data_IF_368130055891
#
_entry.id   IF_368130055891
#
_cell.length_a   1.000
_cell.length_b   1.000
_cell.length_c   1.000
_cell.angle_alpha   90.00
_cell.angle_beta   90.00
_cell.angle_gamma   90.00
#
_symmetry.space_group_name_H-M   'P 1'
#
loop_
_entity.id
_entity.type
_entity.pdbx_description
1 polymer ?
#
# COMPACT_ATOMS: atom_id res chain seq x y z
N UNK A 1 18.11 -26.23 5.15
CA UNK A 1 18.17 -25.24 4.71
C UNK A 1 17.14 -25.10 3.87
N UNK A 2 15.84 -25.62 3.73
CA UNK A 2 14.21 -25.55 3.66
C UNK A 2 13.84 -25.01 4.15
N UNK A 3 14.00 -25.34 5.75
CA UNK A 3 12.72 -24.69 6.85
C UNK A 3 13.00 -23.61 6.78
N UNK A 4 13.92 -22.55 6.39
CA UNK A 4 13.91 -21.36 7.35
C UNK A 4 12.96 -20.80 6.08
N UNK A 5 13.17 -20.84 5.00
CA UNK A 5 12.24 -20.11 3.82
C UNK A 5 11.15 -20.43 3.84
N UNK A 6 10.48 -21.81 4.00
CA UNK A 6 9.45 -22.32 4.35
C UNK A 6 8.50 -21.69 5.61
N UNK A 7 9.32 -21.31 6.77
CA UNK A 7 8.80 -20.53 8.15
C UNK A 7 8.60 -19.19 7.62
N UNK A 8 9.34 -18.52 6.92
CA UNK A 8 9.27 -16.88 6.58
C UNK A 8 8.05 -16.62 5.56
N UNK A 9 7.59 -17.74 4.64
CA UNK A 9 6.56 -17.38 3.65
C UNK A 9 5.19 -17.42 4.32
N UNK A 10 5.45 -18.41 5.56
CA UNK A 10 3.69 -18.58 6.22
C UNK A 10 3.69 -17.89 7.23
N UNK A 11 4.75 -16.96 7.83
CA UNK A 11 4.30 -15.81 8.91
C UNK A 11 4.02 -14.86 7.61
N UNK A 12 4.51 -14.13 6.55
CA UNK A 12 3.94 -13.43 5.61
C UNK A 12 2.79 -13.72 5.00
N UNK A 13 2.34 -14.50 4.99
CA UNK A 13 0.90 -15.45 4.83
C UNK A 13 0.24 -15.10 5.21
N UNK A 14 0.50 -15.29 7.11
CA UNK A 14 -0.47 -15.31 7.73
C UNK A 14 -0.80 -13.44 8.12
N UNK A 15 0.37 -13.03 7.94
CA UNK A 15 0.57 -11.34 8.43
C UNK A 15 -0.47 -10.71 6.57
N UNK A 16 -0.42 -11.07 5.81
CA UNK A 16 -0.91 -10.35 4.76
C UNK A 16 -3.03 -10.76 4.94
N UNK A 17 -2.46 -11.76 5.10
CA UNK A 17 -4.04 -12.54 5.15
C UNK A 17 -5.13 -11.76 5.99
N UNK A 18 -4.41 -11.06 7.07
CA UNK A 18 -5.06 -10.16 7.94
C UNK A 18 -5.62 -9.01 7.52
N UNK A 19 -5.22 -8.46 6.14
CA UNK A 19 -5.42 -7.42 5.77
C UNK A 19 -7.12 -7.49 5.49
N UNK A 20 -7.24 -6.34 5.76
CA UNK A 20 -8.92 -5.70 5.31
C UNK A 20 -9.08 -5.04 4.11
N UNK A 21 -10.77 -4.78 4.20
CA UNK A 21 -10.28 -3.63 2.92
C UNK A 21 -10.61 -2.16 3.65
N UNK A 22 -10.05 -1.44 3.24
CA UNK A 22 -9.98 0.02 3.53
C UNK A 22 -8.63 0.34 4.56
N UNK A 23 -7.69 -1.18 4.75
CA UNK A 23 -6.46 -0.84 5.62
C UNK A 23 -5.67 -0.15 4.50
N UNK A 24 -4.40 0.46 5.06
CA UNK A 24 -3.37 1.19 3.73
C UNK A 24 -2.14 0.36 4.52
N UNK A 25 -1.24 -0.18 3.21
CA UNK A 25 0.06 -0.48 3.21
C UNK A 25 0.93 0.26 2.73
N UNK A 26 2.52 -0.51 3.35
CA UNK A 26 3.51 0.04 2.77
C UNK A 26 3.98 -1.41 1.52
N UNK A 27 4.28 -0.38 0.14
CA UNK A 27 5.14 -1.60 -0.82
C UNK A 27 6.44 -0.79 -1.20
N UNK A 28 6.86 -1.18 -2.36
CA UNK A 28 7.95 -1.09 -2.83
C UNK A 28 7.72 -1.48 -4.40
N UNK A 29 7.82 -0.47 -5.63
CA UNK A 29 8.18 -1.17 -6.60
C UNK A 29 9.28 -1.35 -7.44
N UNK A 30 9.19 -2.21 -8.60
CA UNK A 30 10.37 -2.65 -8.59
C UNK A 30 11.58 -1.89 -9.18
N UNK A 31 11.46 -0.69 -9.59
CA UNK A 31 12.39 0.60 -9.46
C UNK A 31 13.06 1.40 -7.94
N UNK A 32 12.37 0.66 -7.10
CA UNK A 32 12.50 1.04 -6.01
C UNK A 32 11.45 2.30 -5.57
N UNK A 33 10.81 2.32 -5.80
CA UNK A 33 9.99 3.67 -5.93
C UNK A 33 8.92 3.14 -4.76
N UNK A 34 8.51 4.25 -3.86
CA UNK A 34 7.49 3.57 -2.12
C UNK A 34 5.94 3.82 -2.44
N UNK A 35 5.57 3.01 -2.85
CA UNK A 35 4.11 2.29 -2.71
C UNK A 35 3.22 2.91 -1.41
N UNK A 36 2.20 4.13 -1.12
CA UNK A 36 1.22 3.97 -0.39
C UNK A 36 0.03 3.68 -0.48
N UNK A 37 -0.28 2.28 -0.77
CA UNK A 37 -1.67 1.74 -1.01
C UNK A 37 -2.50 1.78 -0.09
N UNK A 38 -3.69 1.82 -0.76
CA UNK A 38 -5.18 1.10 0.00
C UNK A 38 -6.12 -0.01 -0.58
N UNK A 39 -6.17 -0.93 0.33
CA UNK A 39 -7.01 -1.85 0.26
C UNK A 39 -8.51 -1.56 -0.61
N UNK A 40 -8.54 -1.88 -1.53
CA UNK A 40 -10.07 -1.59 -2.20
C UNK A 40 -10.86 -3.28 -1.99
N UNK A 41 -10.19 -4.28 -2.44
CA UNK A 41 -10.98 -5.72 -2.67
C UNK A 41 -9.82 -6.05 -2.05
N UNK A 42 -10.29 -7.95 -1.22
CA UNK A 42 -9.60 -8.96 -1.05
C UNK A 42 -10.75 -9.95 -1.52
N UNK A 43 -10.21 -11.12 -1.89
CA UNK A 43 -10.45 -12.68 -2.56
C UNK A 43 -9.70 -13.17 -1.79
N UNK A 44 -9.77 -14.64 -2.19
CA UNK A 44 -9.15 -16.13 -1.58
C UNK A 44 -7.69 -15.37 -1.71
N UNK A 45 -7.75 -15.50 -3.19
CA UNK A 45 -6.12 -15.05 -3.44
C UNK A 45 -5.13 -14.21 -4.03
N UNK A 46 -5.85 -12.91 -3.75
CA UNK A 46 -5.43 -11.22 -4.11
C UNK A 46 -5.87 -10.45 -3.48
N UNK A 47 -4.85 -9.68 -3.14
CA UNK A 47 -5.41 -7.92 -2.44
C UNK A 47 -5.46 -6.90 -3.43
N UNK A 48 -6.34 -6.45 -4.08
CA UNK A 48 -6.76 -5.47 -5.28
C UNK A 48 -6.16 -4.10 -3.97
N UNK A 49 -5.47 -3.26 -4.56
CA UNK A 49 -5.45 -2.44 -3.96
C UNK A 49 -5.07 -0.96 -4.83
N UNK A 50 -5.18 0.56 -4.61
CA UNK A 50 -5.12 1.71 -5.12
C UNK A 50 -3.76 2.02 -4.52
N UNK A 51 -2.81 3.27 -5.76
CA UNK A 51 -1.93 4.27 -4.77
C UNK A 51 -2.78 5.51 -4.27
N UNK A 52 -2.56 5.57 -3.61
CA UNK A 52 -3.24 7.04 -2.89
C UNK A 52 -3.20 8.25 -3.76
N UNK A 53 -2.30 8.46 -4.23
CA UNK A 53 -1.95 9.55 -5.30
C UNK A 53 -2.06 9.49 -6.51
N UNK A 54 -1.25 8.47 -6.79
CA UNK A 54 -1.46 8.50 -8.78
C UNK A 54 -2.76 7.75 -9.03
N UNK A 55 -3.61 7.01 -7.74
CA UNK A 55 -4.82 6.22 -8.45
C UNK A 55 -4.50 4.53 -9.22
N UNK A 56 -3.63 4.41 -9.14
CA UNK A 56 -2.82 3.29 -10.46
C UNK A 56 -3.39 1.93 -9.44
N UNK A 57 -3.77 0.58 -9.43
CA UNK A 57 -4.64 0.11 -9.27
C UNK A 57 -3.38 -1.16 -9.58
N UNK A 58 -2.85 -2.14 -8.24
CA UNK A 58 -2.41 -3.09 -8.02
C UNK A 58 -2.70 -4.26 -7.74
N UNK A 59 -2.62 -5.43 -8.25
CA UNK A 59 -3.14 -6.60 -8.10
C UNK A 59 -2.01 -7.60 -7.06
N UNK A 60 -1.85 -7.74 -5.35
CA UNK A 60 -1.11 -8.55 -5.37
C UNK A 60 -1.44 -9.78 -4.78
N UNK A 61 -0.89 -10.72 -5.01
CA UNK A 61 -1.28 -12.32 -4.25
C UNK A 61 -0.54 -12.00 -3.13
N UNK A 62 -2.09 -12.70 -2.24
CA UNK A 62 -2.11 -12.87 -0.68
C UNK A 62 -0.99 -13.49 -0.44
N UNK A 63 -0.05 -14.55 -0.89
CA UNK A 63 0.50 -15.76 -0.15
C UNK A 63 2.34 -14.62 -0.36
N UNK A 64 2.67 -14.39 -1.00
CA UNK A 64 3.87 -13.50 -1.79
C UNK A 64 3.88 -11.81 -1.27
N UNK A 65 2.44 -11.39 -1.42
CA UNK A 65 2.72 -10.29 -1.13
C UNK A 65 3.36 -9.41 -2.81
N UNK A 66 3.23 -9.93 -4.00
CA UNK A 66 3.73 -9.31 -5.28
C UNK A 66 2.90 -9.59 -6.21
N UNK A 67 3.18 -8.00 -6.59
CA UNK A 67 1.74 -7.65 -7.97
C UNK A 67 2.86 -7.69 -8.74
N UNK A 68 2.39 -8.46 -10.03
CA UNK A 68 2.76 -8.85 -11.30
C UNK A 68 3.14 -7.02 -11.82
N UNK A 69 4.09 -7.05 -12.94
CA UNK A 69 4.06 -5.71 -14.50
C UNK A 69 2.67 -5.40 -14.52
N UNK A 70 2.38 -4.20 -15.54
CA UNK A 70 1.28 -4.30 -16.20
C UNK A 70 1.64 -2.70 -17.06
N UNK A 71 1.19 -2.44 -17.99
CA UNK A 71 1.32 -1.12 -18.74
C UNK A 71 0.93 0.17 -17.65
N UNK A 72 0.97 -0.13 -16.94
CA UNK A 72 0.38 1.45 -15.77
C UNK A 72 1.45 1.41 -14.90
N UNK A 73 2.38 0.25 -14.24
CA UNK A 73 3.28 0.00 -13.40
C UNK A 73 4.20 -0.81 -13.24
N UNK A 74 5.30 -1.17 -13.01
CA UNK A 74 6.51 -1.77 -12.89
C UNK A 74 6.35 -3.08 -11.72
N UNK A 75 5.21 -3.48 -11.55
CA UNK A 75 4.78 -4.25 -10.40
C UNK A 75 5.33 -3.51 -9.16
N UNK A 76 5.15 -4.86 -7.98
CA UNK A 76 5.98 -4.51 -6.47
C UNK A 76 5.65 -5.12 -5.62
N UNK A 77 6.38 -5.29 -4.40
CA UNK A 77 6.03 -5.93 -3.39
C UNK A 77 5.80 -5.36 -2.08
N UNK A 78 4.70 -6.10 -1.22
CA UNK A 78 4.26 -5.25 0.54
C UNK A 78 5.43 -5.33 1.14
N UNK A 79 5.93 -4.57 1.82
CA UNK A 79 6.61 -4.19 2.92
C UNK A 79 6.43 -4.48 4.21
N UNK A 80 5.39 -3.50 4.38
CA UNK A 80 4.53 -3.25 5.64
C UNK A 80 3.46 -3.13 5.77
N UNK A 81 2.57 -4.22 6.41
CA UNK A 81 1.29 -3.72 6.72
C UNK A 81 0.50 -3.23 8.48
N UNK A 82 1.67 -2.94 8.62
CA UNK A 82 1.90 -1.94 10.09
C UNK A 82 0.58 -1.30 10.35
N UNK A 83 -0.90 -1.35 10.87
CA UNK A 83 -1.65 -0.75 11.58
C UNK A 83 -1.40 1.14 11.76
N UNK A 84 -1.56 2.14 11.02
CA UNK A 84 -1.23 3.19 10.97
C UNK A 84 -2.05 3.84 12.55
N UNK A 85 -1.54 4.95 12.92
CA UNK A 85 -1.99 6.17 13.74
C UNK A 85 -3.70 6.35 13.01
N UNK A 86 -4.61 6.49 13.75
CA UNK A 86 -5.94 6.38 12.95
C UNK A 86 -6.03 8.01 12.33
N UNK A 87 -5.55 8.94 12.69
CA UNK A 87 -5.33 10.64 12.35
C UNK A 87 -4.40 10.23 11.07
N UNK A 88 -3.77 9.68 10.70
CA UNK A 88 -3.03 9.50 9.57
C UNK A 88 -3.86 8.38 8.97
N UNK A 89 -4.40 7.32 9.28
CA UNK A 89 -4.88 6.49 8.87
C UNK A 89 -6.00 7.79 7.73
N UNK A 90 -7.01 7.73 8.51
CA UNK A 90 -7.91 9.09 8.10
C UNK A 90 -7.48 10.36 7.32
N UNK A 91 -6.50 10.28 7.30
CA UNK A 91 -6.30 12.02 6.19
C UNK A 91 -5.23 11.29 4.98
N UNK A 92 -5.09 10.07 5.11
CA UNK A 92 -4.51 9.21 3.95
C UNK A 92 -5.93 8.89 3.12
N UNK A 93 -6.83 8.40 3.80
CA UNK A 93 -7.82 7.78 2.84
C UNK A 93 -8.58 9.27 2.31
N UNK A 94 -8.71 10.47 3.36
CA UNK A 94 -9.40 11.37 2.32
C UNK A 94 -8.63 12.16 1.42
N UNK A 95 -7.04 11.95 1.43
CA UNK A 95 -6.25 12.48 0.36
C UNK A 95 -6.59 11.04 -0.95
N UNK A 96 -6.62 10.23 -0.51
CA UNK A 96 -7.54 9.58 -1.77
C UNK A 96 -8.54 9.36 -2.54
N UNK A 97 -9.60 9.57 -1.74
CA UNK A 97 -11.33 10.19 -2.04
C UNK A 97 -10.68 11.98 -2.85
N UNK A 98 -9.63 12.61 -2.47
CA UNK A 98 -9.34 13.86 -3.16
C UNK A 98 -8.84 13.79 -4.76
N UNK A 99 -7.88 12.55 -4.69
CA UNK A 99 -7.17 12.44 -6.13
C UNK A 99 -8.13 11.52 -7.04
N UNK A 100 -9.45 10.99 -6.36
CA UNK A 100 -10.10 9.63 -7.22
C UNK A 100 -10.51 10.95 -7.63
N UNK A 101 -11.63 11.70 -6.73
CA UNK A 101 -12.68 12.55 -7.60
C UNK A 101 -12.39 14.02 -7.98
N UNK A 102 -11.06 14.31 -8.13
CA UNK A 102 -10.58 15.57 -8.41
C UNK A 102 -9.42 15.81 -9.53
N UNK A 103 -9.38 14.91 -10.36
CA UNK A 103 -8.79 14.23 -11.19
C UNK A 103 -8.60 15.63 -12.67
N UNK A 104 -9.82 16.41 -12.93
CA UNK A 104 -10.25 17.96 -13.34
C UNK A 104 -9.96 18.97 -12.43
N UNK A 105 -9.56 18.93 -11.35
CA UNK A 105 -9.14 20.50 -11.34
C UNK A 105 -7.82 20.43 -11.14
N UNK A 106 -6.72 21.48 -10.81
CA UNK A 106 -5.64 22.34 -10.52
C UNK A 106 -5.65 21.73 -9.31
N UNK A 107 -6.35 22.31 -8.06
CA UNK A 107 -5.93 22.46 -7.06
C UNK A 107 -6.39 21.22 -6.74
N UNK A 108 -7.04 19.93 -7.02
CA UNK A 108 -7.04 18.65 -6.14
C UNK A 108 -5.80 17.99 -6.08
N UNK A 109 -4.83 18.46 -7.04
CA UNK A 109 -3.43 18.06 -7.06
C UNK A 109 -2.67 18.20 -6.19
N UNK A 110 -2.79 19.75 -5.45
CA UNK A 110 -1.52 20.30 -4.34
C UNK A 110 -2.21 19.82 -3.23
N UNK A 111 -0.96 19.05 -2.55
CA UNK A 111 -1.19 18.44 -1.65
C UNK A 111 -1.21 19.58 -0.10
N UNK A 112 -2.37 19.26 0.40
CA UNK A 112 -2.32 20.51 2.02
C UNK A 112 -1.16 19.69 3.36
N UNK A 113 -0.78 20.76 4.22
CA UNK A 113 0.58 20.78 4.95
C UNK A 113 0.15 19.11 5.58
N UNK A 114 -1.24 18.91 6.40
CA UNK A 114 -1.53 17.47 6.78
C UNK A 114 -1.31 16.64 6.16
N UNK A 115 -1.63 16.77 4.47
CA UNK A 115 -1.39 15.52 4.06
C UNK A 115 0.10 15.38 3.06
N UNK A 116 0.78 16.32 3.53
CA UNK A 116 2.16 16.05 2.96
C UNK A 116 3.42 15.79 4.61
N UNK A 117 2.57 15.82 5.85
CA UNK A 117 3.25 15.44 7.64
C UNK A 117 2.93 14.30 6.83
N UNK A 118 1.41 13.39 7.02
CA UNK A 118 1.50 12.25 6.28
C UNK A 118 2.28 11.09 5.65
N UNK A 119 2.14 11.75 4.70
CA UNK A 119 3.08 11.06 4.01
C UNK A 119 4.28 11.08 4.01
N UNK A 120 5.10 12.32 4.86
CA UNK A 120 6.71 12.21 5.29
C UNK A 120 6.62 11.65 6.76
N UNK A 121 5.87 11.42 7.71
CA UNK A 121 5.79 10.40 8.55
C UNK A 121 5.45 8.76 7.82
N UNK A 122 4.84 8.52 6.89
CA UNK A 122 4.86 7.03 6.40
C UNK A 122 5.98 6.27 6.04
N UNK A 123 7.23 7.56 5.50
CA UNK A 123 8.59 6.54 4.89
C UNK A 123 9.56 6.49 6.32
N UNK A 124 9.29 6.86 7.37
CA UNK A 124 9.95 6.41 8.97
C UNK A 124 9.25 5.18 9.48
N UNK A 125 8.02 5.16 9.30
CA UNK A 125 6.98 4.68 10.29
C UNK A 125 7.18 3.22 9.94
N UNK A 126 6.99 2.93 8.39
CA UNK A 126 6.69 1.08 7.87
C UNK A 126 8.35 1.06 7.55
N UNK A 127 9.60 1.85 7.90
CA UNK A 127 10.90 1.21 7.65
C UNK A 127 11.44 0.33 8.91
N UNK A 128 10.48 0.86 10.02
CA UNK A 128 10.58 0.12 11.77
C UNK A 128 10.13 -1.09 11.46
N UNK A 129 8.94 -1.33 10.70
CA UNK A 129 8.23 -2.55 10.49
C UNK A 129 7.94 -3.21 9.87
N UNK A 130 8.70 -3.92 8.66
CA UNK A 130 8.57 -5.02 8.23
C UNK A 130 8.23 -6.33 8.48
N UNK A 131 8.16 -6.76 6.99
CA UNK A 131 6.74 -8.23 7.10
C UNK A 131 7.75 -8.71 6.92
#
# INVERSE_FOLDING_TARGET
MKDHEEINKTDRSVILGKLEVGDIFHGKSKSGGRLTCLVTKINDTHITSRRVTTQQTFVFDKVTGTSAPTDEHDGGVIESVEPLPVDIHNILVALDRRYRLGKNRKESVKLRNEEQEALLFLGDYYEKYPI
#
